data_IF_068065550300
#
_entry.id   IF_068065550300
#
_cell.length_a   1.000
_cell.length_b   1.000
_cell.length_c   1.000
_cell.angle_alpha   90.00
_cell.angle_beta   90.00
_cell.angle_gamma   90.00
#
_symmetry.space_group_name_H-M   'P 1'
#
loop_
_entity.id
_entity.type
_entity.pdbx_description
1 polymer ?
#
# COMPACT_ATOMS: atom_id res chain seq x y z
N UNK A 1 5.63 13.41 23.07
CA UNK A 1 5.75 12.78 21.65
C UNK A 1 7.07 13.74 21.13
N UNK A 2 7.70 13.55 20.36
CA UNK A 2 8.27 14.27 19.94
C UNK A 2 8.60 15.65 19.30
N UNK A 3 9.67 16.56 18.93
CA UNK A 3 9.15 17.76 18.06
C UNK A 3 9.12 17.25 16.33
N UNK A 4 9.19 16.14 16.11
CA UNK A 4 9.53 15.74 14.61
C UNK A 4 8.05 15.05 14.47
N UNK A 5 7.66 14.54 15.05
CA UNK A 5 6.31 13.38 15.03
C UNK A 5 5.08 14.04 15.31
N UNK A 6 5.25 15.57 15.94
CA UNK A 6 3.89 16.57 16.65
C UNK A 6 3.79 17.33 15.32
N UNK A 7 5.27 17.16 14.70
CA UNK A 7 5.09 17.97 12.98
C UNK A 7 4.39 17.79 12.59
N UNK A 8 4.65 16.00 12.28
CA UNK A 8 3.69 14.99 10.97
C UNK A 8 2.74 14.85 11.72
N UNK A 9 1.99 14.89 12.46
CA UNK A 9 0.95 14.66 13.51
C UNK A 9 -0.47 15.85 12.88
N UNK A 10 0.06 16.91 13.05
CA UNK A 10 -0.71 18.34 12.68
C UNK A 10 -0.34 18.13 11.08
N UNK A 11 0.42 17.66 10.20
CA UNK A 11 0.15 17.97 9.28
C UNK A 11 -0.67 16.93 8.38
N UNK A 12 -1.29 15.53 8.87
CA UNK A 12 -2.02 14.74 8.12
C UNK A 12 -3.19 15.14 8.24
N UNK A 13 -4.41 15.91 9.00
CA UNK A 13 -5.38 16.22 8.88
C UNK A 13 -6.07 17.56 8.52
N UNK A 14 -4.39 18.40 8.27
CA UNK A 14 -4.46 19.73 7.10
C UNK A 14 -4.27 19.76 5.33
N UNK A 15 -3.67 18.19 5.53
CA UNK A 15 -3.82 17.73 4.41
C UNK A 15 -2.25 18.32 3.29
N UNK A 16 -1.57 18.26 4.19
CA UNK A 16 -0.18 19.43 4.03
C UNK A 16 1.19 18.80 4.00
N UNK A 17 0.84 17.01 4.29
CA UNK A 17 1.83 16.36 3.96
C UNK A 17 3.38 16.71 3.33
N UNK A 18 2.58 16.60 1.81
CA UNK A 18 3.86 16.86 0.60
C UNK A 18 4.68 15.89 0.45
N UNK A 19 4.73 14.76 0.84
CA UNK A 19 5.89 13.47 0.46
C UNK A 19 5.96 13.39 -0.81
N UNK A 20 5.47 13.13 -1.71
CA UNK A 20 5.63 13.26 -2.94
C UNK A 20 5.40 11.56 -3.44
N UNK A 21 4.71 10.95 -2.95
CA UNK A 21 4.38 9.44 -3.15
C UNK A 21 2.78 9.24 -3.40
N UNK A 22 2.34 7.65 -4.29
CA UNK A 22 0.82 7.30 -4.11
C UNK A 22 0.88 6.05 -4.00
N UNK A 23 0.12 5.19 -4.23
CA UNK A 23 -0.41 4.06 -3.53
C UNK A 23 0.69 3.18 -4.62
N UNK A 24 0.71 3.62 -5.74
CA UNK A 24 1.86 2.62 -6.80
C UNK A 24 3.24 2.43 -6.61
N UNK A 25 3.98 3.60 -6.02
CA UNK A 25 4.75 4.04 -4.85
C UNK A 25 5.16 3.20 -3.86
N UNK A 26 3.56 2.55 -3.30
CA UNK A 26 3.88 1.57 -1.96
C UNK A 26 4.05 0.39 -2.49
N UNK A 27 2.91 0.32 -3.62
CA UNK A 27 3.11 -1.13 -4.05
C UNK A 27 4.59 -1.82 -4.41
N UNK A 28 5.38 -0.62 -5.58
CA UNK A 28 7.42 -0.78 -5.34
C UNK A 28 7.87 -1.38 -4.60
N UNK A 29 7.57 -0.45 -3.11
CA UNK A 29 7.44 -0.64 -1.82
C UNK A 29 7.84 -1.87 -1.16
N UNK A 30 6.68 -2.12 -1.40
CA UNK A 30 6.07 -3.75 -0.60
C UNK A 30 6.84 -5.00 -1.66
N UNK A 31 7.25 -5.04 -3.36
CA UNK A 31 7.84 -5.78 -3.86
C UNK A 31 9.55 -5.98 -3.47
N UNK A 32 10.06 -4.40 -3.30
CA UNK A 32 11.58 -4.25 -2.88
C UNK A 32 11.33 -4.99 -1.06
N UNK A 33 10.16 -4.72 -0.73
CA UNK A 33 10.68 -5.18 0.75
C UNK A 33 10.57 -6.76 1.03
N UNK A 34 9.74 -7.71 -0.12
CA UNK A 34 9.54 -8.80 -0.43
C UNK A 34 10.93 -9.67 -1.20
N UNK A 35 11.56 -8.49 -2.08
CA UNK A 35 11.92 -9.57 -3.09
C UNK A 35 13.74 -8.70 -3.38
N UNK A 36 13.96 -7.78 -2.80
CA UNK A 36 14.69 -6.94 -3.21
C UNK A 36 14.70 -6.21 -4.66
N UNK A 37 13.68 -5.87 -5.51
CA UNK A 37 13.60 -5.23 -6.83
C UNK A 37 12.16 -5.68 -6.84
N UNK A 38 11.78 -4.78 -7.85
CA UNK A 38 10.15 -4.40 -8.46
C UNK A 38 9.48 -5.32 -9.44
N UNK A 39 9.90 -6.90 -9.27
CA UNK A 39 9.69 -8.56 -10.13
C UNK A 39 8.13 -8.04 -9.82
N UNK A 40 7.81 -7.93 -8.59
CA UNK A 40 6.03 -8.72 -7.93
C UNK A 40 5.10 -7.36 -8.39
N UNK A 41 5.54 -6.51 -9.05
CA UNK A 41 4.83 -5.05 -8.89
C UNK A 41 4.09 -5.32 -9.71
N UNK A 42 4.06 -5.96 -11.09
CA UNK A 42 2.89 -6.50 -11.94
C UNK A 42 1.57 -7.20 -11.08
N UNK A 43 1.67 -8.22 -10.24
CA UNK A 43 0.97 -9.20 -9.61
C UNK A 43 0.41 -8.35 -8.26
N UNK A 44 1.42 -7.41 -7.76
CA UNK A 44 0.60 -6.11 -6.65
C UNK A 44 -0.47 -5.60 -7.13
N UNK A 45 -0.08 -4.80 -8.54
CA UNK A 45 -0.77 -4.01 -9.26
C UNK A 45 -2.04 -5.12 -9.59
N UNK A 46 -2.29 -6.28 -10.32
CA UNK A 46 -3.12 -6.81 -10.32
C UNK A 46 -4.83 -6.71 -9.16
N UNK A 47 -3.59 -7.44 -7.92
CA UNK A 47 -4.28 -7.51 -6.77
C UNK A 47 -5.22 -5.78 -6.50
N UNK A 48 -4.18 -5.11 -6.59
CA UNK A 48 -4.92 -3.78 -6.29
C UNK A 48 -5.96 -3.04 -7.44
N UNK A 49 -5.92 -3.26 -8.61
CA UNK A 49 -6.98 -3.32 -9.46
C UNK A 49 -8.38 -4.11 -8.67
N UNK A 50 -8.18 -4.86 -8.46
CA UNK A 50 -9.50 -6.04 -7.57
C UNK A 50 -10.21 -5.07 -6.57
N UNK A 51 -8.86 -5.00 -5.39
CA UNK A 51 -9.21 -4.18 -4.32
C UNK A 51 -8.27 -2.74 -4.30
N UNK A 52 -9.12 -1.98 -4.52
CA UNK A 52 -8.05 -0.56 -4.83
C UNK A 52 -7.71 -0.34 -3.27
N UNK A 53 -7.57 -1.09 -2.05
CA UNK A 53 -7.08 -0.42 -0.54
C UNK A 53 -5.27 -1.22 -0.52
N UNK A 54 -4.42 0.13 -0.32
CA UNK A 54 -3.54 -0.16 -0.24
C UNK A 54 -3.07 -0.91 0.94
N UNK A 55 -3.81 -0.36 2.16
CA UNK A 55 -3.96 -0.34 3.59
C UNK A 55 -4.14 -2.29 3.53
N UNK A 56 -5.08 -2.99 2.62
CA UNK A 56 -5.32 -4.40 2.88
C UNK A 56 -4.11 -5.23 2.06
N UNK A 57 -4.32 -4.54 0.76
CA UNK A 57 -2.34 -4.89 0.59
C UNK A 57 -1.72 -5.59 1.30
N UNK A 58 -0.90 -4.20 2.01
CA UNK A 58 0.22 -3.84 2.52
C UNK A 58 0.30 -5.34 3.60
N UNK A 59 -1.35 -4.62 4.35
CA UNK A 59 -1.36 -6.03 6.06
C UNK A 59 -1.47 -7.42 5.25
N UNK A 60 -1.63 -7.99 4.12
CA UNK A 60 -2.06 -9.09 3.24
C UNK A 60 -0.05 -9.35 3.31
N UNK A 61 0.30 -8.59 2.21
CA UNK A 61 1.90 -9.21 1.91
C UNK A 61 2.46 -9.03 3.27
N UNK A 62 2.11 -8.45 4.01
CA UNK A 62 3.07 -8.54 5.23
C UNK A 62 2.99 -9.68 6.03
N UNK A 63 1.66 -10.21 5.85
CA UNK A 63 0.95 -11.70 6.77
C UNK A 63 1.43 -12.95 6.31
N UNK A 64 1.16 -12.90 4.71
CA UNK A 64 0.89 -14.21 4.15
C UNK A 64 2.11 -14.00 3.34
N UNK A 65 3.12 -12.95 2.87
CA UNK A 65 3.91 -12.56 1.51
C UNK A 65 3.03 -12.86 0.19
N UNK A 66 3.34 -12.76 -0.98
CA UNK A 66 3.21 -12.66 -2.17
C UNK A 66 2.01 -13.61 -2.64
N UNK A 67 1.89 -15.05 -1.62
CA UNK A 67 0.60 -16.15 -1.86
C UNK A 67 -0.18 -15.77 -1.33
N UNK A 68 -0.84 -14.89 -0.39
CA UNK A 68 -1.52 -14.08 0.05
C UNK A 68 -2.40 -13.43 -0.92
N UNK A 69 -1.86 -13.02 -1.89
CA UNK A 69 -2.00 -11.69 -3.10
C UNK A 69 -3.15 -12.30 -3.36
N UNK A 70 -2.62 -13.66 -4.39
CA UNK A 70 -3.82 -14.51 -5.12
C UNK A 70 -5.19 -14.59 -4.45
N UNK A 71 -5.61 -14.65 -3.27
CA UNK A 71 -6.52 -14.26 -2.81
C UNK A 71 -7.71 -14.00 -2.71
N UNK A 72 -6.91 -12.54 -3.09
CA UNK A 72 -7.18 -10.87 -2.99
C UNK A 72 -8.97 -10.96 -3.81
N UNK A 73 -9.94 -11.02 -3.40
CA UNK A 73 -11.50 -10.57 -4.00
C UNK A 73 -11.74 -9.07 -3.72
N UNK A 74 -12.98 -9.06 -4.78
CA UNK A 74 -13.89 -7.99 -4.61
C UNK A 74 -14.36 -7.83 -3.28
N UNK A 75 -14.80 -6.79 -2.47
CA UNK A 75 -15.11 -6.37 -0.97
C UNK A 75 -16.30 -5.49 -1.67
N UNK A 76 -17.80 -5.74 -0.90
CA UNK A 76 -18.63 -4.87 -1.06
C UNK A 76 -17.89 -3.85 -0.59
N UNK A 77 -18.45 -2.24 -0.90
CA UNK A 77 -18.03 -1.18 -0.51
C UNK A 77 -16.63 -0.92 -0.87
N UNK A 78 -15.66 -1.56 -1.23
CA UNK A 78 -14.29 -1.04 -2.37
C UNK A 78 -14.86 -0.74 -3.92
N UNK A 79 -14.27 0.14 -4.01
CA UNK A 79 -14.48 0.29 -5.70
C UNK A 79 -13.65 -0.98 -6.44
N UNK A 80 -14.06 -0.92 -8.04
CA UNK A 80 -12.94 -1.83 -8.26
C UNK A 80 -12.67 -0.91 -9.72
N UNK A 81 -10.86 -0.80 -9.90
CA UNK A 81 -10.69 -0.52 -11.09
C UNK A 81 -10.44 -0.59 -12.54
#
# INVERSE_FOLDING_TARGET
MDRLSARYIVRIPLNKLRLGFSDVTMLDALSWMLAGDKSLRATLEDAYHVRPDIGYIARTVKAEGIQGIAHVRATVGVPIL
#
